data_IF_274011817674
#
_entry.id   IF_274011817674
#
_cell.length_a   1.000
_cell.length_b   1.000
_cell.length_c   1.000
_cell.angle_alpha   90.00
_cell.angle_beta   90.00
_cell.angle_gamma   90.00
#
_symmetry.space_group_name_H-M   'P 1'
#
loop_
_entity.id
_entity.type
_entity.pdbx_description
1 polymer ?
#
# COMPACT_ATOMS: atom_id res chain seq x y z
N UNK A 1 60.82 61.42 24.81
CA UNK A 1 61.04 59.98 25.86
C UNK A 1 59.78 59.60 25.98
N UNK A 2 58.93 58.88 25.29
CA UNK A 2 58.50 58.22 24.77
C UNK A 2 58.26 56.58 25.94
N UNK A 3 56.85 55.92 25.82
CA UNK A 3 56.64 55.09 24.70
C UNK A 3 54.73 54.82 24.56
N UNK A 4 53.81 55.00 23.76
CA UNK A 4 52.71 54.38 23.86
C UNK A 4 52.68 53.02 23.62
N UNK A 5 52.18 52.29 24.18
CA UNK A 5 52.21 50.71 24.05
C UNK A 5 50.95 50.54 23.56
N UNK A 6 50.41 50.57 22.41
CA UNK A 6 49.62 49.24 21.74
C UNK A 6 49.83 47.87 21.35
N UNK A 7 48.67 47.84 22.69
CA UNK A 7 48.70 45.95 22.47
C UNK A 7 47.65 45.84 21.64
N UNK A 8 47.68 45.03 20.52
CA UNK A 8 47.29 44.52 19.51
C UNK A 8 46.94 43.13 19.94
N UNK A 9 45.48 43.53 19.99
CA UNK A 9 45.04 42.05 19.87
C UNK A 9 44.58 41.05 18.60
N UNK A 10 45.78 40.33 18.37
CA UNK A 10 45.73 39.13 17.48
C UNK A 10 44.64 38.27 17.79
N UNK A 11 43.26 38.18 16.13
CA UNK A 11 42.76 37.65 16.21
C UNK A 11 42.99 35.98 15.51
N UNK A 12 43.10 34.75 15.59
CA UNK A 12 43.74 33.63 15.67
C UNK A 12 42.75 33.39 14.46
N UNK A 13 43.17 33.87 12.80
CA UNK A 13 42.67 33.80 12.03
C UNK A 13 42.66 32.17 11.89
N UNK A 14 41.26 31.15 11.29
CA UNK A 14 41.14 29.85 11.14
C UNK A 14 41.91 29.61 9.56
N UNK A 15 42.65 28.80 9.66
CA UNK A 15 43.14 28.44 8.67
C UNK A 15 42.89 27.17 7.84
N UNK A 16 42.39 27.55 6.52
CA UNK A 16 42.55 26.78 5.03
C UNK A 16 42.75 25.20 4.85
N UNK A 17 42.26 24.32 5.82
CA UNK A 17 42.24 23.02 5.76
C UNK A 17 40.86 22.48 5.53
N UNK A 18 39.57 23.29 5.08
CA UNK A 18 38.69 22.82 4.73
C UNK A 18 38.14 22.48 3.68
N UNK A 19 38.85 22.39 2.58
CA UNK A 19 38.59 22.17 0.64
C UNK A 19 38.38 20.53 0.72
N UNK A 20 39.64 19.47 1.25
CA UNK A 20 39.02 18.66 1.08
C UNK A 20 37.85 17.54 1.50
N UNK A 21 37.26 17.56 2.57
CA UNK A 21 36.17 17.63 3.46
C UNK A 21 34.97 17.87 3.29
N UNK A 22 34.78 19.22 2.78
CA UNK A 22 33.72 19.56 1.68
C UNK A 22 33.48 19.10 0.32
N UNK A 23 34.65 18.31 -0.54
CA UNK A 23 34.61 17.83 -1.26
C UNK A 23 33.32 16.23 -0.52
N UNK A 24 34.29 15.48 0.01
CA UNK A 24 34.41 14.54 0.44
C UNK A 24 32.77 14.54 0.92
N UNK A 25 32.06 15.41 1.07
CA UNK A 25 30.90 15.42 1.92
C UNK A 25 29.74 15.54 0.21
N UNK A 26 29.80 16.30 0.04
CA UNK A 26 29.05 16.25 -1.64
C UNK A 26 29.05 15.39 -2.46
N UNK A 27 30.38 14.79 -2.44
CA UNK A 27 30.28 13.23 -3.04
C UNK A 27 29.42 12.51 -2.50
N UNK A 28 29.41 12.31 -1.26
CA UNK A 28 28.71 11.42 -0.65
C UNK A 28 26.91 11.87 -0.40
N UNK A 29 26.57 13.03 -0.30
CA UNK A 29 25.16 13.52 -1.06
C UNK A 29 24.97 13.60 -2.22
N UNK A 30 26.13 13.52 -2.94
CA UNK A 30 25.31 12.63 -4.86
C UNK A 30 25.33 11.38 -4.83
N UNK A 31 26.15 10.53 -4.06
CA UNK A 31 25.58 9.12 -4.12
C UNK A 31 24.85 8.84 -3.72
N UNK A 32 23.97 9.62 -2.25
CA UNK A 32 22.71 9.38 -1.73
C UNK A 32 21.29 9.90 -2.94
N UNK A 33 21.77 10.77 -3.65
CA UNK A 33 20.91 11.33 -4.54
C UNK A 33 20.86 10.43 -5.75
N UNK A 34 21.92 9.73 -6.13
CA UNK A 34 21.63 8.72 -7.46
C UNK A 34 20.77 7.32 -6.89
N UNK A 35 21.25 7.06 -5.79
CA UNK A 35 20.49 6.08 -5.27
C UNK A 35 19.18 6.05 -4.68
N UNK A 36 18.80 7.33 -4.42
CA UNK A 36 17.43 7.25 -4.43
C UNK A 36 16.52 7.78 -5.27
N UNK A 37 17.09 8.67 -6.77
CA UNK A 37 15.99 8.20 -8.07
C UNK A 37 16.08 6.60 -8.06
N UNK A 38 17.22 6.10 -8.18
CA UNK A 38 17.01 4.31 -8.40
C UNK A 38 16.03 3.72 -7.87
N UNK A 39 15.38 4.01 -7.05
CA UNK A 39 14.78 3.43 -5.81
C UNK A 39 13.24 3.60 -6.17
N UNK A 40 12.26 2.26 -6.57
CA UNK A 40 10.73 2.83 -6.34
C UNK A 40 10.46 3.54 -5.43
N UNK A 41 9.48 3.75 -5.86
CA UNK A 41 8.69 4.99 -5.32
C UNK A 41 8.38 4.75 -3.42
N UNK A 42 7.59 3.36 -3.21
CA UNK A 42 7.11 2.80 -2.03
C UNK A 42 8.47 2.20 -1.39
N UNK A 43 9.71 2.21 -1.60
CA UNK A 43 10.61 1.33 -1.05
C UNK A 43 11.20 2.28 0.58
N UNK A 44 11.05 1.28 1.37
CA UNK A 44 11.71 1.93 2.75
C UNK A 44 12.33 2.91 3.09
N UNK A 45 13.66 2.30 1.84
CA UNK A 45 14.57 2.72 1.74
C UNK A 45 15.39 4.31 1.33
N UNK A 46 13.71 4.70 0.73
CA UNK A 46 13.61 6.06 0.56
C UNK A 46 13.66 7.14 1.69
N UNK A 47 13.43 6.62 3.02
CA UNK A 47 12.74 7.43 4.21
C UNK A 47 13.87 7.05 4.78
N UNK A 48 14.65 5.93 4.67
CA UNK A 48 15.82 6.03 5.65
C UNK A 48 16.97 6.83 5.16
N UNK A 49 17.77 7.01 3.71
CA UNK A 49 18.05 7.80 3.14
C UNK A 49 18.01 9.49 3.45
N UNK A 50 16.61 9.76 4.10
CA UNK A 50 16.27 11.22 4.13
C UNK A 50 16.74 11.37 5.70
N UNK A 51 17.06 9.95 6.44
CA UNK A 51 17.45 10.20 7.69
C UNK A 51 18.52 10.22 7.90
N UNK A 52 19.91 10.58 7.11
CA UNK A 52 21.12 10.86 7.19
C UNK A 52 21.01 12.13 6.96
N UNK A 53 20.22 12.81 6.43
CA UNK A 53 20.57 14.18 6.53
C UNK A 53 21.14 14.85 7.51
N UNK A 54 21.75 15.97 7.28
CA UNK A 54 21.98 16.81 8.72
C UNK A 54 21.11 17.42 8.92
N UNK A 55 20.85 17.48 10.27
CA UNK A 55 19.86 18.43 11.09
C UNK A 55 19.28 20.02 10.89
N UNK A 56 20.45 20.42 10.50
CA UNK A 56 19.81 21.75 10.60
C UNK A 56 19.72 22.04 9.09
N UNK A 57 19.32 21.08 8.14
CA UNK A 57 18.80 21.06 7.28
C UNK A 57 17.11 21.47 7.08
N UNK A 58 16.58 22.67 6.60
CA UNK A 58 15.27 22.81 6.61
C UNK A 58 14.63 22.41 5.88
N UNK A 59 13.15 22.11 5.87
CA UNK A 59 12.12 20.64 5.47
C UNK A 59 12.55 21.19 3.73
N UNK A 60 12.03 22.13 3.67
CA UNK A 60 12.15 23.00 1.96
C UNK A 60 13.45 22.72 1.16
N UNK A 61 14.59 22.77 2.00
CA UNK A 61 16.35 22.38 1.27
C UNK A 61 16.14 21.25 1.11
N UNK A 62 15.37 19.94 1.75
CA UNK A 62 15.24 18.42 1.68
C UNK A 62 14.55 18.52 0.71
N UNK A 63 13.06 19.13 0.28
CA UNK A 63 12.12 18.48 -0.49
C UNK A 63 12.95 18.93 -1.92
N UNK A 64 13.68 20.26 -1.99
CA UNK A 64 14.39 20.89 -3.25
C UNK A 64 15.35 19.98 -3.86
N UNK A 65 16.22 19.06 -2.72
CA UNK A 65 17.51 18.81 -3.28
C UNK A 65 16.90 16.90 -3.75
N UNK A 66 16.03 16.57 -3.06
CA UNK A 66 15.61 14.93 -3.68
C UNK A 66 14.46 14.95 -4.27
N UNK A 67 13.75 16.22 -4.47
CA UNK A 67 12.54 15.89 -5.55
C UNK A 67 11.11 15.32 -4.57
N UNK A 68 10.96 15.71 -3.21
CA UNK A 68 10.87 15.26 -2.41
C UNK A 68 9.20 16.01 -1.99
N UNK A 69 7.97 14.97 -1.52
CA UNK A 69 6.84 15.78 -0.77
C UNK A 69 7.42 16.32 0.86
N UNK A 70 6.35 17.42 0.98
CA UNK A 70 6.71 17.87 2.26
C UNK A 70 6.28 16.79 2.86
N UNK A 71 5.84 15.68 3.28
CA UNK A 71 4.97 14.64 4.19
C UNK A 71 6.22 14.18 4.27
N UNK A 72 6.97 13.57 3.17
CA UNK A 72 8.08 12.04 3.11
C UNK A 72 9.34 13.13 4.22
N UNK A 73 9.72 14.29 3.76
CA UNK A 73 10.66 15.57 4.44
C UNK A 73 10.25 15.30 6.06
N UNK A 74 8.93 15.73 6.46
CA UNK A 74 8.44 15.83 7.39
C UNK A 74 8.81 14.87 8.59
N UNK A 75 8.39 13.43 7.33
CA UNK A 75 8.72 12.30 8.43
C UNK A 75 9.68 11.49 8.46
N UNK A 76 10.89 11.82 7.85
CA UNK A 76 11.86 11.88 7.53
C UNK A 76 12.74 12.47 8.92
N UNK A 77 12.65 13.33 9.44
CA UNK A 77 13.18 14.58 10.01
C UNK A 77 12.65 14.04 11.11
N UNK A 78 11.23 13.19 11.66
CA UNK A 78 10.86 13.16 13.16
C UNK A 78 11.24 11.50 13.05
N UNK A 79 11.28 10.17 12.62
CA UNK A 79 11.91 9.72 12.22
C UNK A 79 13.32 9.40 12.81
N UNK A 80 14.07 10.61 12.62
CA UNK A 80 15.53 10.64 12.87
C UNK A 80 15.39 11.35 14.58
N UNK A 81 14.35 12.24 14.72
CA UNK A 81 14.36 12.35 16.07
C UNK A 81 13.91 11.21 17.46
N UNK A 82 13.58 10.35 16.61
CA UNK A 82 12.83 9.15 17.56
C UNK A 82 13.21 8.06 17.55
N UNK A 83 14.43 7.48 16.18
CA UNK A 83 15.08 6.57 15.96
C UNK A 83 16.15 6.42 15.77
N UNK A 84 16.99 7.75 15.37
CA UNK A 84 18.08 7.99 15.01
C UNK A 84 18.55 7.62 12.94
N UNK A 85 19.61 7.50 13.14
CA UNK A 85 20.04 7.53 11.88
C UNK A 85 19.82 6.28 10.73
N UNK A 86 19.64 6.25 9.76
CA UNK A 86 19.03 4.68 9.22
C UNK A 86 17.97 4.25 9.43
N UNK A 87 17.47 4.39 10.30
CA UNK A 87 15.77 3.80 10.71
C UNK A 87 15.04 3.22 9.50
N UNK A 88 15.03 2.19 9.66
CA UNK A 88 14.06 1.79 8.52
C UNK A 88 12.77 1.72 8.97
N UNK A 89 12.16 2.53 7.44
CA UNK A 89 10.22 2.29 7.60
C UNK A 89 9.77 1.33 7.43
N UNK A 90 9.67 0.26 8.02
CA UNK A 90 8.79 -1.44 7.68
C UNK A 90 7.51 -1.18 7.85
N UNK A 91 6.99 -1.30 6.58
CA UNK A 91 5.33 -0.75 6.89
C UNK A 91 4.81 -2.15 7.56
N UNK A 92 4.54 -1.52 9.17
CA UNK A 92 3.72 -2.38 10.06
C UNK A 92 2.86 -3.49 9.33
N UNK A 93 3.48 -4.51 9.69
CA UNK A 93 2.39 -5.87 9.15
C UNK A 93 1.08 -6.10 9.95
N UNK A 94 0.13 -6.05 9.28
CA UNK A 94 -1.13 -5.99 9.80
C UNK A 94 -1.26 -7.43 10.79
N UNK A 95 -2.56 -7.09 11.61
CA UNK A 95 -2.34 -8.29 12.61
C UNK A 95 -2.83 -9.69 11.84
N UNK A 96 -2.41 -10.64 11.76
CA UNK A 96 -2.77 -11.92 11.19
C UNK A 96 -3.61 -12.06 11.97
N UNK A 97 -4.80 -12.59 10.59
CA UNK A 97 -6.30 -13.63 11.03
C UNK A 97 -5.94 -14.84 11.82
N UNK A 98 -6.72 -15.46 12.54
CA UNK A 98 -6.74 -16.97 13.01
C UNK A 98 -7.15 -17.80 11.35
N UNK A 99 -6.75 -18.51 11.76
CA UNK A 99 -6.83 -19.83 10.47
C UNK A 99 -8.55 -20.14 10.69
N UNK A 100 -9.24 -20.22 11.82
CA UNK A 100 -10.52 -20.78 12.33
C UNK A 100 -11.54 -19.34 11.42
N UNK A 101 -11.10 -18.35 11.86
CA UNK A 101 -12.23 -16.75 11.31
C UNK A 101 -11.82 -17.08 9.83
N UNK A 102 -10.23 -17.95 9.04
CA UNK A 102 -10.46 -17.67 7.65
C UNK A 102 -11.13 -18.17 6.93
N UNK A 103 -11.39 -20.11 7.94
CA UNK A 103 -12.01 -21.00 7.35
C UNK A 103 -13.74 -21.07 7.07
N UNK A 104 -14.20 -20.28 8.25
CA UNK A 104 -15.50 -19.72 8.47
C UNK A 104 -16.17 -18.72 7.61
N UNK A 105 -15.16 -17.64 7.61
CA UNK A 105 -15.39 -16.86 5.57
C UNK A 105 -15.65 -17.62 4.53
N UNK A 106 -14.63 -18.67 4.23
CA UNK A 106 -14.76 -19.28 2.97
C UNK A 106 -15.92 -20.06 3.24
N UNK A 107 -16.35 -21.01 4.21
CA UNK A 107 -17.30 -21.77 4.38
C UNK A 107 -18.95 -20.71 4.16
N UNK A 108 -18.73 -19.23 4.31
CA UNK A 108 -20.08 -18.45 4.67
C UNK A 108 -20.01 -18.18 3.45
N UNK A 109 -18.75 -17.76 2.56
CA UNK A 109 -19.33 -17.76 1.09
C UNK A 109 -19.83 -19.07 0.05
N UNK A 110 -19.62 -20.34 0.68
CA UNK A 110 -19.50 -21.18 0.26
C UNK A 110 -21.86 -21.27 0.41
N UNK A 111 -22.16 -20.91 1.19
CA UNK A 111 -23.09 -21.16 1.63
C UNK A 111 -24.39 -20.93 0.41
N UNK A 112 -25.34 -21.36 0.18
CA UNK A 112 -26.59 -21.72 -0.60
C UNK A 112 -27.13 -20.25 -0.92
N UNK A 113 -27.32 -19.88 0.32
CA UNK A 113 -27.99 -18.76 1.24
C UNK A 113 -27.43 -17.74 0.52
N UNK A 114 -26.26 -17.51 0.45
CA UNK A 114 -25.51 -16.28 0.19
C UNK A 114 -24.97 -15.86 -1.45
N UNK A 115 -24.67 -17.27 -2.04
CA UNK A 115 -24.41 -17.59 -3.34
C UNK A 115 -24.46 -18.78 -4.13
N UNK A 116 -25.17 -18.58 -5.30
CA UNK A 116 -25.60 -19.57 -6.23
C UNK A 116 -24.68 -20.22 -7.44
N UNK A 117 -25.02 -21.17 -7.65
CA UNK A 117 -24.10 -21.73 -8.52
C UNK A 117 -24.86 -21.24 -10.10
N UNK A 118 -23.96 -20.74 -10.46
CA UNK A 118 -24.42 -20.07 -11.99
C UNK A 118 -24.63 -21.63 -13.37
N UNK A 119 -25.85 -21.04 -13.62
CA UNK A 119 -26.18 -22.49 -14.96
C UNK A 119 -25.72 -22.51 -15.78
N UNK A 120 -24.63 -21.77 -16.45
CA UNK A 120 -24.33 -21.86 -17.85
C UNK A 120 -23.03 -23.01 -17.72
N UNK A 121 -22.67 -23.94 -17.90
CA UNK A 121 -21.68 -24.50 -18.51
C UNK A 121 -20.22 -23.73 -19.00
N UNK A 122 -20.60 -22.51 -19.29
CA UNK A 122 -19.25 -21.85 -19.67
C UNK A 122 -19.02 -20.89 -18.67
N UNK A 123 -19.55 -20.86 -17.61
CA UNK A 123 -19.54 -20.28 -16.42
C UNK A 123 -18.43 -20.87 -15.03
N UNK A 124 -17.29 -21.32 -15.89
CA UNK A 124 -15.85 -21.48 -14.70
C UNK A 124 -14.83 -20.92 -14.87
N UNK A 125 -14.45 -20.79 -14.07
CA UNK A 125 -12.86 -20.11 -13.60
C UNK A 125 -11.66 -21.72 -13.14
N UNK A 126 -10.68 -21.45 -13.39
CA UNK A 126 -9.65 -22.57 -13.49
C UNK A 126 -8.73 -21.99 -12.34
N UNK A 127 -8.68 -22.71 -10.95
CA UNK A 127 -7.84 -22.44 -10.10
C UNK A 127 -7.02 -23.39 -9.79
N UNK A 128 -5.58 -23.40 -9.58
CA UNK A 128 -4.82 -23.82 -8.88
C UNK A 128 -5.07 -24.08 -7.16
N UNK A 129 -5.51 -25.83 -6.68
CA UNK A 129 -5.20 -26.10 -5.62
C UNK A 129 -4.45 -27.60 -5.82
N UNK A 130 -3.72 -27.40 -4.44
CA UNK A 130 -2.59 -28.46 -4.10
C UNK A 130 -1.86 -28.78 -4.82
N UNK A 131 -1.14 -27.81 -6.20
CA UNK A 131 -0.40 -28.18 -7.13
C UNK A 131 -1.30 -28.18 -8.71
N UNK A 132 -2.18 -28.47 -8.62
CA UNK A 132 -3.35 -29.00 -10.01
C UNK A 132 -4.33 -27.95 -10.48
N UNK A 133 -4.70 -27.70 -11.62
CA UNK A 133 -5.26 -26.94 -12.19
C UNK A 133 -6.50 -27.40 -12.05
N UNK A 134 -7.50 -27.19 -11.03
CA UNK A 134 -8.79 -27.86 -11.45
C UNK A 134 -9.48 -26.44 -11.88
N UNK A 135 -10.80 -26.89 -13.01
CA UNK A 135 -12.04 -26.37 -13.11
C UNK A 135 -13.16 -26.06 -12.17
N UNK A 136 -13.23 -25.00 -11.90
CA UNK A 136 -14.48 -24.84 -10.51
C UNK A 136 -16.03 -23.85 -11.14
N UNK A 137 -17.28 -24.47 -10.97
CA UNK A 137 -18.03 -23.73 -11.33
C UNK A 137 -18.04 -22.09 -10.77
N UNK A 138 -18.46 -21.47 -11.61
CA UNK A 138 -18.69 -19.92 -10.80
C UNK A 138 -19.60 -20.02 -10.04
N UNK A 139 -19.82 -19.00 -8.71
CA UNK A 139 -21.27 -19.04 -7.99
C UNK A 139 -21.43 -17.29 -7.98
N UNK A 140 -22.39 -17.18 -8.11
CA UNK A 140 -23.26 -15.34 -8.30
C UNK A 140 -23.21 -15.11 -6.27
N UNK A 141 -22.56 -14.25 -6.20
CA UNK A 141 -22.92 -13.35 -4.83
C UNK A 141 -24.61 -12.89 -4.59
N UNK A 142 -25.51 -13.28 -4.31
CA UNK A 142 -26.70 -12.46 -4.37
C UNK A 142 -26.72 -11.00 -3.51
N UNK A 143 -25.48 -10.58 -2.83
CA UNK A 143 -25.79 -9.76 -2.06
C UNK A 143 -24.26 -8.96 -2.18
N UNK A 144 -24.26 -7.51 -2.18
CA UNK A 144 -23.04 -6.84 -2.03
C UNK A 144 -22.48 -6.96 -0.95
N UNK A 145 -21.07 -6.99 -0.79
CA UNK A 145 -19.70 -7.08 -0.35
C UNK A 145 -20.12 -6.60 1.35
N UNK A 146 -20.66 -5.66 1.04
CA UNK A 146 -20.73 -4.49 2.88
C UNK A 146 -22.10 -5.22 3.32
N UNK A 147 -23.29 -5.58 2.71
CA UNK A 147 -24.46 -6.86 3.43
C UNK A 147 -24.09 -7.53 3.69
N UNK A 148 -23.19 -8.62 2.98
CA UNK A 148 -22.30 -9.84 3.28
C UNK A 148 -21.18 -9.55 4.79
N UNK A 149 -20.74 -8.73 4.53
CA UNK A 149 -20.12 -8.56 5.90
C UNK A 149 -20.50 -8.12 6.93
N UNK A 150 -22.11 -7.72 7.31
CA UNK A 150 -22.84 -7.44 8.22
C UNK A 150 -23.69 -8.54 8.49
N UNK A 151 -23.88 -9.11 7.61
CA UNK A 151 -24.20 -10.73 8.30
C UNK A 151 -23.50 -11.67 8.92
N UNK A 152 -22.27 -11.27 8.39
CA UNK A 152 -20.92 -12.34 9.02
C UNK A 152 -20.72 -11.67 10.19
N UNK A 153 -20.83 -10.67 10.77
CA UNK A 153 -20.80 -10.13 12.15
C UNK A 153 -21.78 -10.88 13.07
N UNK A 154 -23.44 -10.30 12.07
CA UNK A 154 -24.27 -9.98 13.22
C UNK A 154 -24.34 -12.25 13.35
N UNK A 155 -24.03 -13.03 12.24
CA UNK A 155 -23.66 -14.36 13.01
C UNK A 155 -22.68 -15.13 13.37
N UNK A 156 -21.79 -13.94 13.45
CA UNK A 156 -20.29 -14.93 14.16
C UNK A 156 -19.49 -13.90 15.03
N UNK A 157 -20.23 -12.83 15.85
CA UNK A 157 -19.97 -12.24 16.80
C UNK A 157 -18.58 -12.10 17.23
N UNK A 158 -18.08 -13.60 17.65
CA UNK A 158 -17.06 -14.20 18.04
C UNK A 158 -15.70 -13.90 17.26
N UNK A 159 -15.37 -13.52 15.56
CA UNK A 159 -14.69 -13.88 14.84
C UNK A 159 -14.66 -12.64 13.91
N UNK A 160 -14.26 -11.63 14.93
CA UNK A 160 -14.07 -10.04 14.25
C UNK A 160 -13.26 -9.66 12.98
N UNK A 161 -13.22 -9.13 11.76
CA UNK A 161 -13.14 -9.29 10.75
C UNK A 161 -13.26 -7.68 10.17
N UNK A 162 -11.74 -6.78 9.37
CA UNK A 162 -12.51 -5.67 8.79
C UNK A 162 -13.00 -6.14 7.24
N UNK A 163 -13.47 -4.99 6.90
CA UNK A 163 -14.62 -5.12 5.64
C UNK A 163 -13.59 -5.35 4.14
N UNK A 164 -12.34 -4.61 4.18
CA UNK A 164 -11.15 -5.08 3.61
C UNK A 164 -10.75 -6.28 3.24
N UNK A 165 -10.77 -7.08 4.52
CA UNK A 165 -10.20 -8.15 4.68
C UNK A 165 -11.05 -9.02 4.40
N UNK A 166 -12.07 -9.49 4.71
CA UNK A 166 -13.23 -10.39 4.41
C UNK A 166 -13.57 -9.57 2.93
N UNK A 167 -13.60 -9.28 2.30
CA UNK A 167 -13.18 -8.90 0.70
C UNK A 167 -12.02 -9.69 -0.11
N UNK A 168 -11.21 -9.51 0.36
CA UNK A 168 -9.77 -10.09 0.00
C UNK A 168 -9.46 -11.66 0.17
N UNK A 169 -10.57 -11.79 1.16
CA UNK A 169 -10.82 -13.47 1.41
C UNK A 169 -11.90 -14.37 0.73
N UNK A 170 -12.37 -13.32 -0.17
CA UNK A 170 -13.62 -13.92 -0.87
C UNK A 170 -12.92 -14.85 -2.25
N UNK A 171 -13.09 -16.65 -2.29
CA UNK A 171 -12.23 -16.77 -3.60
C UNK A 171 -12.75 -16.29 -4.92
N UNK A 172 -11.84 -16.84 -5.85
CA UNK A 172 -12.02 -16.41 -6.98
C UNK A 172 -13.40 -16.44 -7.42
N UNK A 173 -13.93 -17.39 -7.86
CA UNK A 173 -14.93 -18.64 -8.48
C UNK A 173 -16.30 -17.65 -7.49
N UNK A 174 -16.13 -16.73 -6.61
CA UNK A 174 -17.31 -15.69 -6.18
C UNK A 174 -17.43 -14.58 -7.04
N UNK A 175 -18.31 -14.08 -7.86
CA UNK A 175 -18.62 -13.73 -8.75
C UNK A 175 -19.75 -12.57 -8.70
N UNK A 176 -19.62 -11.09 -8.65
CA UNK A 176 -20.69 -10.44 -8.55
C UNK A 176 -22.10 -10.41 -9.72
N UNK A 177 -23.09 -10.00 -9.07
CA UNK A 177 -24.21 -9.34 -10.08
C UNK A 177 -23.36 -8.04 -10.91
N UNK A 178 -23.46 -8.55 -12.12
CA UNK A 178 -23.37 -7.17 -12.96
C UNK A 178 -21.56 -7.31 -13.69
N UNK A 179 -21.34 -7.92 -12.96
CA UNK A 179 -19.48 -8.16 -13.82
C UNK A 179 -19.63 -8.77 -15.25
N UNK A 180 -18.92 -8.55 -16.13
CA UNK A 180 -18.81 -9.00 -17.52
C UNK A 180 -19.27 -10.44 -17.43
N UNK A 181 -20.17 -10.76 -18.46
CA UNK A 181 -20.61 -12.10 -18.98
C UNK A 181 -21.74 -12.57 -17.89
N UNK A 182 -22.15 -12.14 -16.64
CA UNK A 182 -23.25 -12.24 -16.38
C UNK A 182 -24.56 -12.00 -16.44
N UNK A 183 -24.31 -10.89 -17.15
CA UNK A 183 -25.81 -10.48 -17.85
C UNK A 183 -26.02 -10.39 -19.56
N UNK A 184 -25.69 -11.53 -19.90
CA UNK A 184 -25.74 -11.80 -21.53
C UNK A 184 -27.61 -12.13 -21.74
N UNK A 185 -28.28 -11.60 -21.93
CA UNK A 185 -29.59 -11.08 -22.12
C UNK A 185 -29.36 -10.79 -23.18
N UNK A 186 -30.03 -11.24 -24.57
CA UNK A 186 -29.80 -10.53 -25.82
C UNK A 186 -30.63 -9.98 -25.90
N UNK A 187 -30.74 -8.80 -26.03
CA UNK A 187 -31.84 -7.61 -26.19
C UNK A 187 -32.14 -6.55 -27.46
N UNK A 188 -32.14 -8.17 -28.43
CA UNK A 188 -32.65 -7.80 -29.62
C UNK A 188 -33.74 -8.15 -29.94
N UNK A 189 -35.12 -7.20 -30.64
CA UNK A 189 -36.17 -7.52 -30.83
C UNK A 189 -36.56 -9.00 -31.40
N UNK A 190 -35.76 -9.69 -31.69
CA UNK A 190 -35.75 -11.00 -32.24
C UNK A 190 -35.62 -12.41 -31.60
N UNK A 191 -34.78 -12.15 -30.23
CA UNK A 191 -34.78 -13.01 -29.27
C UNK A 191 -34.68 -12.54 -27.61
N UNK A 192 -35.70 -11.27 -27.76
CA UNK A 192 -36.02 -10.84 -26.53
C UNK A 192 -37.19 -12.17 -25.71
N UNK A 193 -36.78 -12.26 -24.39
CA UNK A 193 -37.77 -12.87 -23.36
C UNK A 193 -38.80 -12.43 -23.76
N UNK A 194 -39.76 -13.26 -24.50
CA UNK A 194 -41.04 -13.09 -24.32
C UNK A 194 -42.09 -12.66 -23.07
N UNK A 195 -41.54 -12.55 -21.81
CA UNK A 195 -41.77 -12.39 -20.67
C UNK A 195 -41.97 -10.56 -20.89
N UNK A 196 -41.16 -9.83 -21.91
CA UNK A 196 -40.67 -8.57 -21.64
C UNK A 196 -41.99 -7.93 -22.77
N UNK A 197 -42.28 -8.67 -23.66
CA UNK A 197 -42.95 -8.04 -24.44
C UNK A 197 -44.89 -8.18 -24.36
N UNK A 198 -45.21 -9.40 -23.27
CA UNK A 198 -46.46 -9.27 -22.28
C UNK A 198 -46.64 -8.31 -21.58
N UNK A 199 -46.14 -7.15 -20.61
CA UNK A 199 -45.98 -6.65 -19.31
C UNK A 199 -45.47 -5.10 -20.03
N UNK A 200 -45.64 -4.53 -21.39
CA UNK A 200 -46.07 -3.05 -21.80
C UNK A 200 -47.47 -2.82 -22.59
#
# INVERSE_FOLDING_TARGET
MSVDFESETDSPSVSNTDAPMQDDLTDIITGLKNKFQFLPENDPLRVSILTILPEHWAIRKIMNQFGVSHIMARKAKQLRESDGVLTSHVAKRGKTLRAETTQKVEDFYENDLNSRIMPNKKDTVSIYLYGEKIKVQNRLLLTDIKNLHNQFKEQFPEHPIGITKFAELRPKYRVFAGSSGTHNVFVCTIHQDFKAMIDA
#
